data_IF_046853849363
#
_entry.id   IF_046853849363
#
_cell.length_a   1.000
_cell.length_b   1.000
_cell.length_c   1.000
_cell.angle_alpha   90.00
_cell.angle_beta   90.00
_cell.angle_gamma   90.00
#
_symmetry.space_group_name_H-M   'P 1'
#
loop_
_entity.id
_entity.type
_entity.pdbx_description
1 polymer ?
#
# COMPACT_ATOMS: atom_id res chain seq x y z
N UNK A 1 4.99 -19.13 -11.45
CA UNK A 1 5.57 -18.08 -12.47
C UNK A 1 7.07 -17.27 -11.33
N UNK A 2 8.00 -17.76 -12.18
CA UNK A 2 9.59 -17.35 -11.24
C UNK A 2 8.93 -15.36 -11.27
N UNK A 3 9.88 -14.92 -10.01
CA UNK A 3 9.70 -14.52 -9.79
C UNK A 3 11.08 -13.29 -10.41
N UNK A 4 10.21 -11.74 -11.16
CA UNK A 4 11.07 -11.14 -11.71
C UNK A 4 11.98 -10.29 -11.31
N UNK A 5 12.90 -10.75 -10.55
CA UNK A 5 13.77 -9.95 -9.26
C UNK A 5 14.67 -8.94 -9.71
N UNK A 6 14.25 -8.27 -10.58
CA UNK A 6 15.12 -6.84 -11.62
C UNK A 6 14.47 -5.37 -10.72
N UNK A 7 15.69 -5.00 -9.90
CA UNK A 7 15.70 -3.57 -9.84
C UNK A 7 15.34 -2.74 -11.01
N UNK A 8 14.96 -1.47 -10.86
CA UNK A 8 14.24 -0.46 -11.44
C UNK A 8 14.27 0.98 -10.87
N UNK A 9 15.03 1.86 -11.38
CA UNK A 9 14.50 3.19 -10.64
C UNK A 9 13.21 3.77 -11.62
N UNK A 10 11.75 4.28 -10.59
CA UNK A 10 10.82 5.24 -11.46
C UNK A 10 10.76 5.92 -10.87
N UNK A 11 10.12 6.59 -11.30
CA UNK A 11 9.24 8.17 -11.32
C UNK A 11 7.63 7.94 -11.37
N UNK A 12 7.32 8.16 -9.97
CA UNK A 12 5.60 7.96 -9.58
C UNK A 12 4.99 9.20 -9.77
N UNK A 13 4.04 8.59 -11.20
CA UNK A 13 3.29 9.83 -11.53
C UNK A 13 2.03 9.96 -11.06
N UNK A 14 1.59 9.08 -10.45
CA UNK A 14 0.01 9.13 -10.04
C UNK A 14 -0.14 7.95 -8.53
N UNK A 15 -1.28 8.20 -8.45
CA UNK A 15 -1.63 6.95 -7.27
C UNK A 15 -3.43 6.58 -7.16
N UNK A 16 -3.08 5.20 -6.46
CA UNK A 16 -4.29 4.18 -7.22
C UNK A 16 -4.81 4.19 -5.70
N UNK A 17 -6.34 4.04 -5.94
CA UNK A 17 -7.54 4.08 -4.48
C UNK A 17 -6.70 3.14 -3.50
N UNK A 18 -6.31 1.97 -4.11
CA UNK A 18 -5.80 1.26 -3.02
C UNK A 18 -4.12 1.78 -2.27
N UNK A 19 -3.56 3.03 -2.55
CA UNK A 19 -2.33 3.24 -1.85
C UNK A 19 -1.57 2.88 -2.69
N UNK A 20 -1.34 2.28 -3.65
CA UNK A 20 0.12 2.33 -4.71
C UNK A 20 -0.08 3.13 -5.80
N UNK A 21 1.48 3.42 -6.05
CA UNK A 21 1.88 4.74 -7.06
C UNK A 21 1.49 3.91 -8.13
N UNK A 22 1.91 4.41 -8.98
CA UNK A 22 1.77 4.56 -10.50
C UNK A 22 2.87 5.18 -11.02
N UNK A 23 3.81 4.02 -12.14
CA UNK A 23 4.66 4.91 -12.84
C UNK A 23 4.57 4.19 -14.32
N UNK A 24 5.38 3.71 -15.17
CA UNK A 24 5.40 3.78 -16.67
C UNK A 24 6.79 2.67 -17.12
N UNK A 25 7.16 2.05 -17.51
CA UNK A 25 8.30 2.03 -18.42
C UNK A 25 7.85 0.90 -19.65
N UNK A 26 8.42 1.73 -20.45
CA UNK A 26 8.73 1.26 -22.24
C UNK A 26 6.62 1.17 -22.22
N UNK A 27 6.32 2.31 -22.44
CA UNK A 27 4.90 2.43 -22.21
C UNK A 27 3.79 1.67 -21.63
N UNK A 28 4.36 0.56 -20.33
CA UNK A 28 3.81 -0.27 -19.57
C UNK A 28 3.29 0.29 -18.52
N UNK A 29 1.81 0.24 -17.84
CA UNK A 29 1.78 0.71 -16.50
C UNK A 29 3.05 -0.45 -15.55
N UNK A 30 3.07 0.22 -14.32
CA UNK A 30 3.68 -0.50 -13.32
C UNK A 30 3.14 0.22 -11.93
N UNK A 31 2.56 -0.78 -10.84
CA UNK A 31 1.78 -0.53 -9.85
C UNK A 31 3.00 -0.47 -8.55
N UNK A 32 3.16 0.14 -7.90
CA UNK A 32 4.39 0.34 -6.63
C UNK A 32 3.84 0.46 -5.89
N UNK A 33 4.09 -0.78 -4.86
CA UNK A 33 3.78 -0.11 -3.09
C UNK A 33 4.61 0.27 -3.02
N UNK A 34 4.29 1.24 -1.04
CA UNK A 34 5.46 1.74 -0.79
C UNK A 34 5.86 2.98 -1.45
N UNK A 35 5.50 3.53 -2.40
CA UNK A 35 5.47 4.81 -3.57
C UNK A 35 4.66 5.81 -3.36
N UNK A 36 4.39 7.06 -3.26
CA UNK A 36 3.94 8.32 -3.65
C UNK A 36 3.65 9.22 -4.79
N UNK A 37 3.14 9.44 -5.14
CA UNK A 37 3.51 11.04 -6.71
C UNK A 37 4.42 11.65 -6.40
N UNK A 38 4.86 12.00 -7.30
CA UNK A 38 6.62 12.88 -7.25
C UNK A 38 7.49 12.49 -6.13
N UNK A 39 7.47 10.95 -6.05
CA UNK A 39 8.40 10.24 -5.58
C UNK A 39 9.53 9.83 -6.79
N UNK A 40 11.42 9.68 -6.72
CA UNK A 40 11.43 8.69 -7.35
C UNK A 40 11.89 7.68 -6.10
N UNK A 41 11.65 6.07 -6.89
CA UNK A 41 11.59 5.47 -5.76
C UNK A 41 13.05 4.06 -6.90
N UNK A 42 13.57 3.62 -6.13
CA UNK A 42 14.14 2.06 -6.33
C UNK A 42 13.41 1.08 -6.22
N UNK A 43 12.78 0.34 -7.30
CA UNK A 43 12.04 -0.16 -7.15
C UNK A 43 11.90 -2.17 -7.68
N UNK A 44 11.88 -3.20 -7.19
CA UNK A 44 11.50 -4.49 -7.07
C UNK A 44 10.28 -5.09 -8.05
N UNK A 45 10.56 -5.54 -9.05
CA UNK A 45 9.58 -5.93 -9.70
C UNK A 45 9.55 -7.10 -9.22
N UNK A 46 8.48 -8.00 -8.60
CA UNK A 46 7.88 -8.81 -8.06
C UNK A 46 7.13 -10.37 -9.03
N UNK A 47 5.98 -9.40 -9.67
CA UNK A 47 5.41 -9.89 -10.90
C UNK A 47 4.78 -9.10 -12.33
N UNK A 48 4.42 -10.18 -12.93
CA UNK A 48 3.60 -9.29 -14.16
C UNK A 48 1.74 -10.25 -14.19
N UNK A 49 0.90 -9.57 -14.27
CA UNK A 49 -0.46 -10.00 -14.40
C UNK A 49 -1.03 -8.76 -15.45
N UNK A 50 -1.95 -9.54 -16.32
CA UNK A 50 -2.24 -8.83 -17.44
C UNK A 50 -1.47 -7.90 -18.09
N UNK A 51 -0.36 -7.57 -18.50
CA UNK A 51 -0.22 -6.83 -18.88
C UNK A 51 0.66 -6.13 -18.15
N UNK A 52 0.45 -5.35 -16.62
CA UNK A 52 0.52 -4.86 -15.29
C UNK A 52 1.73 -5.68 -14.80
N UNK A 53 2.76 -4.63 -14.76
CA UNK A 53 4.31 -5.10 -13.64
C UNK A 53 3.57 -4.78 -12.15
N UNK A 54 4.11 -5.23 -11.25
CA UNK A 54 3.77 -4.97 -9.87
C UNK A 54 5.05 -5.06 -9.08
N UNK A 55 5.47 -3.86 -8.34
CA UNK A 55 6.88 -3.80 -7.77
C UNK A 55 6.40 -3.14 -6.29
N UNK A 56 8.00 -3.75 -5.80
CA UNK A 56 7.93 -2.81 -4.39
C UNK A 56 8.66 -2.25 -4.26
N UNK A 57 8.55 -0.72 -3.91
CA UNK A 57 9.58 0.34 -3.69
C UNK A 57 10.31 0.00 -2.49
N UNK A 58 11.50 -0.47 -2.64
CA UNK A 58 12.83 -0.68 -1.80
C UNK A 58 13.85 0.42 -1.09
N UNK A 59 13.88 1.29 -1.95
CA UNK A 59 14.50 2.58 -1.29
C UNK A 59 13.77 3.71 -2.44
N UNK A 60 13.29 4.90 -1.55
CA UNK A 60 13.13 6.26 -1.62
C UNK A 60 14.04 6.93 -2.51
N UNK A 61 14.30 7.43 -3.52
CA UNK A 61 15.55 8.26 -4.02
C UNK A 61 15.43 9.57 -3.58
N UNK A 62 14.12 9.89 -3.95
CA UNK A 62 13.51 11.37 -3.89
C UNK A 62 12.22 11.28 -2.99
N UNK A 63 12.09 11.95 -2.25
CA UNK A 63 10.72 11.52 -1.07
C UNK A 63 9.49 12.56 -1.79
N UNK A 64 8.17 12.55 -1.63
CA UNK A 64 6.89 13.25 -1.86
C UNK A 64 6.98 14.15 -0.10
N UNK A 65 6.42 15.51 -0.10
CA UNK A 65 5.87 15.53 0.62
C UNK A 65 4.45 15.26 1.49
N UNK A 66 3.84 14.31 0.44
CA UNK A 66 2.70 13.84 1.12
C UNK A 66 3.29 12.12 2.21
N UNK A 67 4.44 11.66 1.93
CA UNK A 67 5.07 10.92 2.99
C UNK A 67 5.49 11.11 4.17
N UNK A 68 5.04 10.08 5.46
CA UNK A 68 5.65 9.90 6.88
C UNK A 68 6.50 8.89 7.00
N UNK A 69 7.09 9.19 8.07
CA UNK A 69 7.87 7.86 8.67
C UNK A 69 6.90 6.57 9.09
N UNK A 70 7.56 5.81 8.70
CA UNK A 70 6.85 4.62 8.80
C UNK A 70 6.21 4.09 10.39
N UNK A 71 5.54 3.92 11.10
CA UNK A 71 5.24 3.66 12.58
C UNK A 71 5.75 1.63 12.75
N UNK A 72 5.84 1.14 11.43
CA UNK A 72 5.45 -0.48 11.63
C UNK A 72 6.96 -0.81 11.05
N UNK A 73 7.50 -1.52 11.82
CA UNK A 73 8.69 -1.93 11.21
C UNK A 73 8.60 -3.43 10.34
N UNK A 74 7.03 -4.28 10.38
CA UNK A 74 6.83 -5.07 9.37
C UNK A 74 6.14 -4.46 8.21
N UNK A 75 6.80 -3.16 7.88
CA UNK A 75 5.34 -2.82 6.66
C UNK A 75 6.92 -2.05 5.84
N UNK A 76 6.84 -2.47 4.04
CA UNK A 76 5.57 -2.94 3.39
C UNK A 76 5.44 -4.44 3.40
N UNK A 77 6.05 -4.90 4.17
CA UNK A 77 5.82 -6.47 4.02
C UNK A 77 4.77 -6.98 4.59
N UNK A 78 4.18 -6.50 5.61
CA UNK A 78 3.10 -7.21 6.36
C UNK A 78 1.78 -6.59 5.42
N UNK A 79 0.52 -7.46 5.28
CA UNK A 79 -0.37 -7.26 4.07
C UNK A 79 -1.21 -6.47 5.18
N UNK A 80 -1.04 -6.01 6.16
CA UNK A 80 -2.04 -5.70 7.34
C UNK A 80 -2.73 -4.38 6.78
N UNK A 81 -1.54 -3.35 6.27
CA UNK A 81 -1.90 -2.26 5.70
C UNK A 81 -1.12 -1.70 4.53
N UNK A 82 -1.91 -0.83 3.82
CA UNK A 82 -1.16 -0.29 2.29
C UNK A 82 -0.96 1.36 2.35
N UNK A 83 -1.03 1.97 4.00
CA UNK A 83 -0.96 3.36 3.13
C UNK A 83 -0.07 4.06 4.53
N UNK A 84 0.36 3.49 5.15
CA UNK A 84 1.44 3.61 6.41
C UNK A 84 2.63 4.17 5.66
N UNK A 85 2.76 4.90 4.78
CA UNK A 85 3.92 5.70 4.66
C UNK A 85 3.19 7.01 3.80
N UNK A 86 1.95 7.43 3.92
CA UNK A 86 1.55 8.59 3.55
C UNK A 86 0.97 9.53 4.59
N UNK A 87 0.76 10.75 4.47
CA UNK A 87 0.58 11.52 5.38
C UNK A 87 -1.03 10.95 5.50
N UNK A 88 -1.85 10.76 7.22
CA UNK A 88 -2.95 10.60 7.68
C UNK A 88 -4.12 11.31 6.92
N UNK A 89 -3.78 12.64 6.54
CA UNK A 89 -4.54 13.75 6.02
C UNK A 89 -4.84 13.53 4.71
N UNK A 90 -3.54 12.76 3.80
CA UNK A 90 -4.01 12.31 2.08
C UNK A 90 -4.51 10.77 2.23
N UNK A 91 -4.46 10.08 3.44
CA UNK A 91 -5.29 8.98 3.03
C UNK A 91 -6.70 9.22 2.98
N UNK A 92 -7.22 10.25 3.77
CA UNK A 92 -8.30 10.98 3.96
C UNK A 92 -9.13 11.24 2.70
N UNK A 93 -8.16 12.23 2.33
CA UNK A 93 -8.31 12.86 0.91
C UNK A 93 -8.61 11.84 -0.03
N UNK A 94 -7.82 10.64 -0.47
CA UNK A 94 -7.75 9.53 -1.19
C UNK A 94 -8.95 8.78 -1.27
N UNK A 95 -9.11 8.35 0.26
CA UNK A 95 -10.46 7.67 0.29
C UNK A 95 -11.68 8.40 0.43
N UNK A 96 -11.92 9.91 0.35
CA UNK A 96 -12.80 10.82 0.21
C UNK A 96 -13.25 10.49 -1.21
N UNK A 97 -12.16 10.85 -2.26
CA UNK A 97 -12.49 11.42 -3.34
C UNK A 97 -12.77 9.96 -4.61
N UNK A 98 -12.26 8.70 -3.45
CA UNK A 98 -12.71 7.18 -4.21
C UNK A 98 -14.20 7.09 -3.96
N UNK A 99 -14.68 7.52 -2.77
CA UNK A 99 -15.89 7.26 -2.24
C UNK A 99 -17.20 7.95 -3.27
N UNK A 100 -16.41 9.27 -3.21
CA UNK A 100 -17.04 10.46 -4.11
C UNK A 100 -17.23 9.99 -5.73
N UNK A 101 -16.13 9.64 -6.58
CA UNK A 101 -16.05 8.53 -7.46
C UNK A 101 -16.66 7.70 -7.65
N UNK A 102 -17.03 6.42 -7.00
CA UNK A 102 -17.69 5.40 -6.88
C UNK A 102 -19.17 5.24 -6.62
N UNK A 103 -19.79 6.78 -5.77
CA UNK A 103 -20.87 7.19 -5.58
C UNK A 103 -21.65 7.57 -7.17
N UNK A 104 -20.82 8.57 -7.89
CA UNK A 104 -21.32 9.22 -9.24
C UNK A 104 -20.88 7.96 -10.23
N UNK A 105 -20.21 7.15 -10.30
CA UNK A 105 -20.02 6.44 -11.42
C UNK A 105 -21.26 5.27 -10.86
N UNK A 106 -21.79 5.16 -10.10
CA UNK A 106 -22.69 4.01 -9.86
C UNK A 106 -24.52 4.81 -10.24
N UNK A 107 -24.83 6.37 -10.38
CA UNK A 107 -25.34 6.98 -10.94
C UNK A 107 -26.07 7.64 -9.83
N UNK A 108 -25.18 8.04 -8.26
CA UNK A 108 -25.69 8.70 -6.91
C UNK A 108 -25.65 9.70 -6.87
N UNK A 109 -27.12 10.25 -6.75
CA UNK A 109 -26.62 11.63 -6.59
C UNK A 109 -27.23 12.14 -5.09
N UNK A 110 -26.21 13.00 -4.41
CA UNK A 110 -25.92 13.55 -3.20
C UNK A 110 -26.42 14.27 -3.39
N UNK A 111 -27.16 15.98 -2.36
CA UNK A 111 -27.02 17.41 -2.23
C UNK A 111 -25.86 17.88 -1.57
N UNK A 112 -25.55 16.69 -0.82
CA UNK A 112 -24.16 17.05 0.34
C UNK A 112 -23.32 16.14 0.57
N UNK A 113 -22.46 16.90 1.06
CA UNK A 113 -20.94 15.59 1.07
C UNK A 113 -20.51 16.34 2.73
N UNK A 114 -20.88 15.42 3.79
CA UNK A 114 -20.40 15.76 5.22
C UNK A 114 -18.57 15.38 4.98
N UNK A 115 -18.16 16.20 5.82
CA UNK A 115 -16.52 16.16 5.87
C UNK A 115 -16.41 14.80 6.76
N UNK A 116 -15.23 14.23 6.44
CA UNK A 116 -14.93 12.79 6.91
C UNK A 116 -14.73 12.49 8.21
N UNK A 117 -15.74 11.68 9.09
CA UNK A 117 -15.33 11.80 10.64
C UNK A 117 -13.79 10.98 10.55
N UNK A 118 -13.38 11.48 10.96
CA UNK A 118 -11.32 10.98 11.34
C UNK A 118 -11.20 10.77 12.81
N UNK A 119 -10.74 9.85 13.81
CA UNK A 119 -10.16 9.32 14.60
C UNK A 119 -8.99 8.97 14.36
N UNK A 120 -8.17 8.14 15.85
CA UNK A 120 -6.20 7.84 15.72
C UNK A 120 -5.96 6.94 13.93
N UNK A 121 -5.18 6.78 13.86
CA UNK A 121 -4.25 6.74 13.00
C UNK A 121 -4.00 5.06 13.21
N UNK A 122 -3.43 5.04 14.36
CA UNK A 122 -2.64 4.17 14.98
C UNK A 122 -3.76 3.70 16.18
N UNK A 123 -3.92 2.58 16.55
CA UNK A 123 -4.28 1.81 17.80
C UNK A 123 -5.72 1.73 17.93
N UNK A 124 -6.57 1.52 16.12
CA UNK A 124 -8.02 1.95 16.15
C UNK A 124 -8.50 0.46 16.06
N UNK A 125 -7.45 -0.55 15.87
CA UNK A 125 -7.93 -1.77 15.31
C UNK A 125 -8.10 -2.49 16.59
N UNK A 126 -9.24 -2.95 16.95
CA UNK A 126 -9.86 -4.07 17.94
C UNK A 126 -9.92 -5.35 17.51
N UNK A 127 -10.24 -5.67 16.49
CA UNK A 127 -10.11 -6.81 15.96
C UNK A 127 -9.49 -7.61 14.67
N UNK A 128 -8.68 -8.49 14.88
CA UNK A 128 -7.76 -8.89 13.85
C UNK A 128 -8.18 -10.69 13.89
N UNK A 129 -8.20 -10.78 12.14
CA UNK A 129 -7.34 -12.61 12.42
C UNK A 129 -6.25 -12.79 11.69
N UNK A 130 -5.60 -13.16 12.47
CA UNK A 130 -4.15 -13.53 12.52
C UNK A 130 -4.21 -14.69 11.46
N UNK A 131 -3.43 -15.18 10.61
CA UNK A 131 -2.76 -16.55 10.59
C UNK A 131 -1.57 -17.14 11.67
N UNK A 132 -1.61 -17.87 11.76
CA UNK A 132 -0.61 -19.19 12.59
C UNK A 132 0.14 -20.10 12.00
N UNK A 133 1.62 -20.16 11.78
CA UNK A 133 2.34 -20.65 10.85
C UNK A 133 3.64 -21.75 12.11
N UNK A 134 3.38 -22.79 12.17
CA UNK A 134 4.73 -23.20 12.50
C UNK A 134 5.76 -23.54 11.61
N UNK A 135 7.32 -23.22 12.15
CA UNK A 135 8.57 -23.90 11.35
C UNK A 135 9.57 -24.02 12.28
N UNK A 136 9.51 -25.55 12.11
CA UNK A 136 10.21 -25.71 13.19
C UNK A 136 9.64 -25.96 14.58
N UNK A 137 10.50 -25.33 15.62
CA UNK A 137 10.16 -24.65 16.73
C UNK A 137 9.63 -23.63 17.25
N UNK A 138 9.50 -23.17 15.67
CA UNK A 138 9.89 -21.08 15.83
C UNK A 138 7.99 -21.01 15.46
N UNK A 139 6.88 -20.52 16.25
CA UNK A 139 5.56 -20.60 15.86
C UNK A 139 5.53 -18.51 15.33
N UNK A 140 5.13 -18.69 14.16
CA UNK A 140 5.17 -17.31 13.43
C UNK A 140 3.26 -17.27 13.85
N UNK A 141 2.81 -15.97 14.42
CA UNK A 141 1.72 -15.00 14.37
C UNK A 141 1.56 -14.16 13.75
N UNK A 142 0.46 -13.50 12.35
CA UNK A 142 0.26 -12.31 11.89
C UNK A 142 -0.73 -12.22 10.51
N UNK A 143 -0.34 -11.19 10.34
CA UNK A 143 -1.27 -10.81 9.08
C UNK A 143 -0.36 -12.07 7.92
N UNK A 144 -1.12 -12.04 7.05
CA UNK A 144 -0.13 -12.43 5.63
C UNK A 144 0.51 -11.30 5.38
N UNK A 145 1.52 -11.86 4.55
CA UNK A 145 2.67 -10.49 3.61
C UNK A 145 1.88 -10.58 2.27
N UNK A 146 2.12 -9.30 1.84
CA UNK A 146 1.57 -8.58 0.43
C UNK A 146 2.15 -9.66 -0.84
N UNK A 147 0.85 -9.95 -1.55
CA UNK A 147 0.35 -10.94 -2.49
C UNK A 147 1.39 -12.45 -1.83
N UNK A 148 1.71 -12.58 -1.22
CA UNK A 148 2.02 -14.04 -0.38
C UNK A 148 1.06 -15.05 0.40
N UNK A 149 1.16 -15.92 0.26
CA UNK A 149 0.54 -17.49 1.47
C UNK A 149 0.98 -17.34 2.97
N UNK A 150 2.19 -17.05 2.81
CA UNK A 150 3.54 -16.70 4.02
C UNK A 150 2.36 -15.51 5.07
N UNK A 151 3.32 -16.10 6.07
CA UNK A 151 2.58 -14.90 7.61
C UNK A 151 3.79 -14.02 7.80
N UNK A 152 3.48 -13.07 7.66
CA UNK A 152 5.30 -11.80 8.01
C UNK A 152 5.20 -12.55 9.79
N UNK A 153 6.26 -11.97 9.88
CA UNK A 153 6.72 -11.85 11.15
C UNK A 153 6.30 -10.66 11.88
N UNK A 154 5.60 -10.73 12.28
CA UNK A 154 5.12 -9.52 13.29
C UNK A 154 5.80 -9.57 15.21
N UNK A 155 6.41 -8.28 15.35
CA UNK A 155 6.91 -8.36 16.71
C UNK A 155 5.43 -7.42 17.63
N UNK A 156 5.39 -6.27 16.94
CA UNK A 156 3.89 -5.48 17.24
C UNK A 156 3.08 -5.26 16.43
N UNK A 157 2.03 -4.94 16.22
CA UNK A 157 0.97 -4.56 15.49
C UNK A 157 0.64 -3.02 16.21
N UNK A 158 0.50 -1.81 14.64
CA UNK A 158 0.41 -0.40 15.51
C UNK A 158 -1.12 0.41 14.59
N UNK A 159 -1.71 -0.80 14.35
CA UNK A 159 -3.11 -0.35 14.47
C UNK A 159 -4.40 -0.93 14.76
#
# INVERSE_FOLDING_TARGET
MKPVNKEVVLDISDLLPNGEGVAEINARRVQVRNALPREVVRARILKKKKGIKYADAIEVVRSSQDRTDIACKSYPRCGGCSMLHMLPSKEVELKAKKLNTDLKSSGIVFEETLDPVVNNFLHYRRKARLGVKCLGDTVLVGFRESFSSRVARMEACKI
#
